data_IF_885651108809
#
_entry.id   IF_885651108809
#
_cell.length_a   1.000
_cell.length_b   1.000
_cell.length_c   1.000
_cell.angle_alpha   90.00
_cell.angle_beta   90.00
_cell.angle_gamma   90.00
#
_symmetry.space_group_name_H-M   'P 1'
#
loop_
_entity.id
_entity.type
_entity.pdbx_description
1 polymer ?
#
# COMPACT_ATOMS: atom_id res chain seq x y z
N UNK A 1 23.02 -24.96 35.30
CA UNK A 1 22.41 -24.71 34.06
C UNK A 1 23.36 -25.59 33.24
N UNK A 2 25.04 -25.63 33.02
CA UNK A 2 25.38 -26.29 32.25
C UNK A 2 25.67 -27.72 32.20
N UNK A 3 25.33 -28.38 33.34
CA UNK A 3 25.28 -29.29 34.17
C UNK A 3 23.88 -30.14 33.55
N UNK A 4 22.90 -29.58 33.25
CA UNK A 4 22.04 -30.14 32.71
C UNK A 4 22.04 -30.25 30.95
N UNK A 5 22.69 -29.47 30.52
CA UNK A 5 23.43 -29.76 29.34
C UNK A 5 23.76 -30.82 28.98
N UNK A 6 24.70 -31.13 30.09
CA UNK A 6 26.08 -32.38 29.79
C UNK A 6 25.45 -33.23 29.94
N UNK A 7 23.99 -33.66 31.65
CA UNK A 7 23.70 -34.98 31.32
C UNK A 7 22.22 -35.22 30.48
N UNK A 8 21.90 -34.39 29.93
CA UNK A 8 20.48 -34.75 28.95
C UNK A 8 20.36 -34.37 27.81
N UNK A 9 21.87 -33.89 27.17
CA UNK A 9 22.02 -33.22 25.97
C UNK A 9 21.26 -32.47 25.17
N UNK A 10 20.79 -32.47 23.90
CA UNK A 10 20.07 -31.77 23.08
C UNK A 10 18.84 -31.64 24.05
N UNK A 11 17.98 -32.98 24.23
CA UNK A 11 16.28 -32.92 24.62
C UNK A 11 16.18 -31.80 25.78
N UNK A 12 17.31 -30.74 26.16
CA UNK A 12 17.16 -29.71 26.65
C UNK A 12 16.78 -27.90 26.58
N UNK A 13 17.09 -28.07 24.82
CA UNK A 13 16.94 -27.30 24.42
C UNK A 13 15.66 -27.06 23.25
N UNK A 14 15.15 -28.61 23.31
CA UNK A 14 13.80 -28.99 22.74
C UNK A 14 12.37 -28.52 23.71
N UNK A 15 11.49 -28.41 22.74
CA UNK A 15 10.37 -28.10 23.76
C UNK A 15 9.95 -29.70 23.67
N UNK A 16 9.33 -30.22 24.40
CA UNK A 16 8.13 -31.53 25.19
C UNK A 16 6.85 -32.10 25.26
N UNK A 17 6.13 -32.61 24.10
CA UNK A 17 5.14 -32.76 24.40
C UNK A 17 4.80 -33.79 25.47
N UNK A 18 4.02 -33.60 26.54
CA UNK A 18 3.71 -34.75 27.27
C UNK A 18 1.88 -34.06 27.79
N UNK A 19 1.63 -35.67 27.86
CA UNK A 19 0.42 -35.73 28.04
C UNK A 19 -0.60 -34.34 27.82
N UNK A 20 -0.38 -34.12 25.70
CA UNK A 20 -1.17 -33.26 25.40
C UNK A 20 -1.31 -31.93 25.62
N UNK A 21 0.40 -31.91 26.58
CA UNK A 21 0.64 -30.34 26.27
C UNK A 21 2.36 -30.58 26.04
N UNK A 22 2.17 -28.94 25.28
CA UNK A 22 3.78 -28.75 25.13
C UNK A 22 4.53 -28.14 26.36
N UNK A 23 5.44 -28.62 26.72
CA UNK A 23 5.99 -27.95 27.72
C UNK A 23 7.37 -27.65 27.35
N UNK A 24 7.35 -26.35 27.73
CA UNK A 24 8.81 -25.30 27.66
C UNK A 24 10.05 -26.60 27.69
N UNK A 25 11.43 -25.68 27.22
CA UNK A 25 12.34 -26.46 26.84
C UNK A 25 13.01 -26.11 28.48
N UNK A 26 13.99 -26.86 29.49
CA UNK A 26 13.98 -26.37 30.54
C UNK A 26 15.51 -25.41 30.67
N UNK A 27 15.75 -25.48 29.28
CA UNK A 27 16.73 -24.19 29.41
C UNK A 27 16.31 -23.15 28.10
N UNK A 28 16.02 -21.85 28.90
CA UNK A 28 15.48 -20.90 27.74
C UNK A 28 16.46 -20.75 26.53
N UNK A 29 16.23 -20.15 25.86
CA UNK A 29 16.58 -19.37 24.32
C UNK A 29 17.60 -18.53 24.52
N UNK A 30 17.77 -17.63 25.49
CA UNK A 30 18.59 -16.64 25.91
C UNK A 30 19.61 -17.58 26.45
N UNK A 31 19.55 -18.08 27.23
CA UNK A 31 20.73 -18.80 28.44
C UNK A 31 21.49 -20.08 27.36
N UNK A 32 20.92 -20.94 26.82
CA UNK A 32 21.55 -21.54 25.37
C UNK A 32 22.44 -20.92 24.10
N UNK A 33 21.92 -19.36 24.20
CA UNK A 33 22.62 -18.53 22.94
C UNK A 33 23.52 -18.13 23.96
N UNK A 34 23.90 -17.72 25.29
CA UNK A 34 25.05 -17.34 26.16
C UNK A 34 25.65 -18.67 25.91
N UNK A 35 25.01 -19.21 26.75
CA UNK A 35 26.27 -21.15 26.37
C UNK A 35 26.89 -21.15 25.12
N UNK A 36 26.30 -21.14 23.81
CA UNK A 36 27.28 -21.24 22.60
C UNK A 36 28.20 -20.10 21.87
N UNK A 37 27.75 -19.00 22.73
CA UNK A 37 28.45 -18.10 22.57
C UNK A 37 30.23 -17.89 23.33
N UNK A 38 30.06 -18.94 24.71
CA UNK A 38 30.78 -18.87 25.14
C UNK A 38 31.61 -19.87 24.93
N UNK A 39 31.03 -21.04 24.58
CA UNK A 39 31.55 -22.02 24.02
C UNK A 39 32.61 -21.64 22.42
N UNK A 40 31.85 -21.45 21.69
CA UNK A 40 32.58 -20.31 20.31
C UNK A 40 33.71 -19.63 21.01
N UNK A 41 33.64 -18.92 21.72
CA UNK A 41 34.40 -17.83 21.96
C UNK A 41 35.84 -18.65 22.79
N UNK A 42 35.51 -19.92 23.32
CA UNK A 42 36.59 -20.81 24.11
C UNK A 42 37.34 -21.88 22.74
N UNK A 43 36.79 -21.50 21.22
CA UNK A 43 37.03 -22.01 20.23
C UNK A 43 36.71 -23.62 20.39
N UNK A 44 35.94 -24.03 21.13
CA UNK A 44 34.93 -25.52 21.07
C UNK A 44 33.95 -25.01 20.32
N UNK A 45 33.42 -26.28 19.67
CA UNK A 45 32.42 -26.70 18.37
C UNK A 45 31.29 -26.63 19.51
N UNK A 46 29.98 -25.70 18.46
CA UNK A 46 28.62 -26.25 19.48
C UNK A 46 28.19 -27.55 18.83
N UNK A 47 28.24 -28.54 20.02
CA UNK A 47 28.03 -29.89 19.33
C UNK A 47 26.50 -30.15 19.02
N UNK A 48 25.45 -29.13 19.11
CA UNK A 48 24.13 -29.20 18.73
C UNK A 48 23.73 -28.58 17.77
N UNK A 49 22.93 -29.47 16.58
CA UNK A 49 22.64 -28.55 15.54
C UNK A 49 21.30 -27.61 15.01
N UNK A 50 21.61 -26.68 15.05
CA UNK A 50 20.95 -25.65 14.82
C UNK A 50 19.52 -25.89 13.94
N UNK A 51 18.04 -25.90 14.29
CA UNK A 51 17.03 -25.54 13.41
C UNK A 51 17.22 -25.02 12.33
N UNK A 52 17.05 -25.83 11.35
CA UNK A 52 16.92 -25.14 9.52
C UNK A 52 16.03 -23.98 9.67
N UNK A 53 16.24 -23.00 9.34
CA UNK A 53 15.44 -21.45 8.86
C UNK A 53 14.62 -22.72 7.69
N UNK A 54 13.54 -22.13 8.49
CA UNK A 54 12.07 -23.08 7.49
C UNK A 54 12.43 -22.36 5.99
N UNK A 55 12.55 -23.18 4.98
CA UNK A 55 12.88 -22.73 3.83
C UNK A 55 12.09 -23.01 3.08
N UNK A 56 10.79 -21.74 2.50
CA UNK A 56 9.66 -21.78 1.85
C UNK A 56 9.85 -22.88 0.52
N UNK A 57 9.08 -23.88 0.91
CA UNK A 57 9.58 -25.02 -0.53
C UNK A 57 9.20 -24.27 -1.93
N UNK A 58 7.94 -23.59 -1.95
CA UNK A 58 7.72 -23.23 -3.27
C UNK A 58 8.28 -21.26 -3.64
N UNK A 59 9.29 -20.90 -2.34
CA UNK A 59 9.01 -19.63 -2.69
C UNK A 59 10.81 -19.13 -2.02
N UNK A 60 11.75 -18.94 -3.34
CA UNK A 60 13.31 -18.54 -2.56
C UNK A 60 12.42 -17.55 -2.00
N UNK A 61 13.92 -17.10 -1.46
CA UNK A 61 13.44 -16.07 -0.58
C UNK A 61 14.10 -14.69 -1.75
N UNK A 62 13.42 -13.78 -1.78
CA UNK A 62 14.00 -12.39 -2.43
C UNK A 62 15.31 -11.92 -2.29
N UNK A 63 15.79 -10.66 -2.83
CA UNK A 63 17.17 -10.07 -2.49
C UNK A 63 17.53 -9.68 -0.96
N UNK A 64 16.54 -9.01 -0.12
CA UNK A 64 16.12 -9.18 0.91
C UNK A 64 15.95 -9.90 2.28
N UNK A 65 16.01 -11.26 1.58
CA UNK A 65 14.58 -12.22 2.32
C UNK A 65 13.38 -12.13 2.71
N UNK A 66 12.36 -11.67 1.29
CA UNK A 66 11.27 -11.71 1.42
C UNK A 66 10.64 -12.93 0.61
N UNK A 67 9.92 -13.57 0.97
CA UNK A 67 9.15 -14.44 0.48
C UNK A 67 7.87 -13.88 -0.46
N UNK A 68 7.54 -12.78 -0.49
CA UNK A 68 6.52 -12.05 -1.12
C UNK A 68 6.73 -10.78 -1.66
N UNK A 69 6.61 -10.49 -3.10
CA UNK A 69 6.91 -9.29 -3.92
C UNK A 69 6.01 -8.46 -2.58
N UNK A 70 6.19 -6.69 -2.86
CA UNK A 70 6.01 -5.82 -2.23
C UNK A 70 4.25 -5.61 -2.78
N UNK A 71 3.57 -4.93 -1.95
CA UNK A 71 1.96 -4.63 -2.31
C UNK A 71 1.90 -3.56 -3.56
N UNK A 72 2.54 -3.02 -3.45
CA UNK A 72 2.61 -1.58 -4.25
C UNK A 72 1.90 -0.49 -3.44
N UNK A 73 2.20 1.25 -3.93
CA UNK A 73 0.96 1.91 -3.68
C UNK A 73 -0.22 1.83 -4.11
N UNK A 74 -1.23 2.35 -2.79
CA UNK A 74 -2.64 2.99 -3.73
C UNK A 74 -2.37 3.76 -5.38
N UNK A 75 -1.19 5.03 -5.43
CA UNK A 75 -1.17 5.48 -6.68
C UNK A 75 -0.71 4.88 -7.94
N UNK A 76 0.03 3.85 -7.52
CA UNK A 76 0.59 2.92 -8.30
C UNK A 76 -0.08 2.12 -8.87
N UNK A 77 -0.89 1.85 -8.26
CA UNK A 77 -2.03 0.36 -9.04
C UNK A 77 -3.30 1.13 -9.23
N UNK A 78 -3.78 2.75 -9.07
CA UNK A 78 -4.53 3.22 -9.44
C UNK A 78 -4.18 4.34 -10.99
N UNK A 79 -2.82 4.38 -11.19
CA UNK A 79 -1.99 4.94 -12.15
C UNK A 79 -3.21 4.74 -13.95
N UNK A 80 -3.27 3.90 -13.99
CA UNK A 80 -3.66 3.07 -15.55
C UNK A 80 -5.23 3.22 -15.79
N UNK A 81 -5.86 3.38 -14.08
CA UNK A 81 -7.71 4.02 -14.53
C UNK A 81 -7.34 5.32 -14.87
N UNK A 82 -6.38 6.43 -13.75
CA UNK A 82 -6.31 7.56 -14.07
C UNK A 82 -5.96 8.11 -15.55
N UNK A 83 -5.11 7.00 -15.53
CA UNK A 83 -4.73 7.30 -17.16
C UNK A 83 -5.94 7.46 -18.42
N UNK A 84 -6.44 6.49 -17.95
CA UNK A 84 -7.84 6.10 -18.96
C UNK A 84 -8.98 6.98 -18.65
N UNK A 85 -9.35 7.48 -17.64
CA UNK A 85 -9.95 8.51 -17.43
C UNK A 85 -9.71 10.05 -17.92
N UNK A 86 -8.97 10.53 -17.99
CA UNK A 86 -7.83 11.15 -18.56
C UNK A 86 -8.08 11.50 -20.56
N UNK A 87 -7.55 10.27 -20.46
CA UNK A 87 -8.31 10.54 -22.28
C UNK A 87 -9.10 10.41 -22.47
N UNK A 88 -10.50 9.97 -21.73
CA UNK A 88 -11.61 10.00 -22.15
C UNK A 88 -12.41 11.16 -21.83
N UNK A 89 -11.87 12.03 -20.34
CA UNK A 89 -11.74 13.65 -20.50
C UNK A 89 -11.48 14.50 -21.86
N UNK A 90 -10.11 14.08 -22.38
CA UNK A 90 -9.63 14.78 -23.48
C UNK A 90 -10.47 14.51 -24.74
N UNK A 91 -11.19 13.16 -24.96
CA UNK A 91 -12.16 13.04 -25.98
C UNK A 91 -13.30 14.15 -26.06
N UNK A 92 -14.09 13.94 -24.46
CA UNK A 92 -15.23 15.03 -24.50
C UNK A 92 -15.10 16.55 -24.33
N UNK A 93 -14.00 16.85 -24.14
CA UNK A 93 -13.54 18.18 -24.65
C UNK A 93 -14.12 19.45 -25.37
N UNK A 94 -13.84 18.75 -27.01
CA UNK A 94 -14.94 19.29 -27.98
C UNK A 94 -16.50 19.92 -27.30
N UNK A 95 -16.81 18.67 -27.38
CA UNK A 95 -18.03 18.84 -27.01
C UNK A 95 -18.51 19.73 -26.04
N UNK A 96 -17.80 19.69 -24.87
CA UNK A 96 -18.24 20.56 -23.65
C UNK A 96 -17.74 21.70 -23.87
N UNK A 97 -16.59 22.24 -24.81
CA UNK A 97 -15.98 23.22 -24.89
C UNK A 97 -17.74 24.05 -26.11
N UNK A 98 -18.27 23.29 -26.80
CA UNK A 98 -19.11 23.50 -27.81
C UNK A 98 -20.29 23.72 -27.08
N UNK A 99 -21.09 22.87 -25.66
CA UNK A 99 -22.18 23.60 -24.93
C UNK A 99 -22.06 24.80 -24.41
N UNK A 100 -20.52 24.63 -23.90
CA UNK A 100 -20.20 25.96 -22.79
C UNK A 100 -20.56 27.35 -23.79
N UNK A 101 -19.90 27.44 -25.21
CA UNK A 101 -20.32 28.52 -26.05
C UNK A 101 -21.64 28.71 -26.33
N UNK A 102 -22.52 27.91 -26.20
CA UNK A 102 -23.45 27.69 -26.81
C UNK A 102 -24.16 28.45 -25.67
N UNK A 103 -23.92 28.20 -24.46
CA UNK A 103 -24.91 28.29 -23.28
C UNK A 103 -24.67 29.69 -22.98
N UNK A 104 -23.27 30.19 -23.59
CA UNK A 104 -22.65 31.91 -23.38
C UNK A 104 -23.06 32.79 -24.17
N UNK A 105 -23.54 32.23 -25.20
CA UNK A 105 -24.20 32.82 -26.22
C UNK A 105 -25.18 34.23 -26.25
N UNK A 106 -24.84 35.42 -26.31
CA UNK A 106 -25.49 36.65 -25.89
C UNK A 106 -26.58 36.45 -26.91
N UNK A 107 -27.84 36.65 -26.79
CA UNK A 107 -28.38 36.95 -27.38
C UNK A 107 -28.61 38.62 -27.98
N UNK A 108 -28.64 38.79 -29.39
CA UNK A 108 -28.70 40.21 -30.14
C UNK A 108 -29.65 40.62 -29.34
N UNK A 109 -29.77 42.13 -28.93
CA UNK A 109 -31.30 42.74 -28.24
C UNK A 109 -31.60 43.18 -29.80
N UNK A 110 -33.69 42.97 -29.31
CA UNK A 110 -34.40 43.31 -30.16
C UNK A 110 -34.80 44.51 -30.67
N UNK A 111 -35.15 44.61 -32.01
CA UNK A 111 -35.51 45.97 -32.25
C UNK A 111 -36.01 47.08 -31.20
N UNK A 112 -36.88 46.31 -30.30
CA UNK A 112 -37.73 47.01 -29.49
C UNK A 112 -37.00 47.47 -28.46
N UNK A 113 -35.84 46.73 -28.16
CA UNK A 113 -35.05 46.95 -26.75
C UNK A 113 -33.78 47.74 -27.48
N UNK A 114 -33.85 48.05 -28.57
CA UNK A 114 -32.92 48.85 -29.16
C UNK A 114 -33.18 50.45 -28.95
N UNK A 115 -34.71 50.07 -29.16
CA UNK A 115 -35.82 51.83 -29.11
C UNK A 115 -35.84 52.06 -27.93
N UNK A 116 -36.32 51.67 -27.30
CA UNK A 116 -37.02 51.42 -25.65
C UNK A 116 -35.90 51.51 -24.53
N UNK A 117 -34.84 50.78 -24.39
CA UNK A 117 -33.68 50.68 -23.53
C UNK A 117 -32.76 51.12 -23.83
N UNK A 118 -31.89 51.90 -22.33
CA UNK A 118 -30.59 52.22 -22.56
C UNK A 118 -29.51 51.33 -23.04
N UNK A 119 -28.34 51.59 -23.54
CA UNK A 119 -27.28 50.25 -23.71
C UNK A 119 -26.85 49.72 -22.26
N UNK A 120 -26.73 49.90 -21.37
CA UNK A 120 -27.13 49.24 -19.75
C UNK A 120 -27.82 48.15 -19.59
N UNK A 121 -29.18 48.76 -19.49
CA UNK A 121 -29.99 47.70 -19.29
C UNK A 121 -30.30 46.74 -20.07
N UNK A 122 -30.28 46.86 -21.41
CA UNK A 122 -29.94 46.27 -22.80
C UNK A 122 -28.79 44.84 -22.44
N UNK A 123 -27.62 45.12 -21.74
CA UNK A 123 -26.76 44.45 -21.21
C UNK A 123 -27.08 43.85 -20.07
N UNK A 124 -27.77 44.44 -18.83
CA UNK A 124 -28.25 43.88 -17.98
C UNK A 124 -29.05 42.63 -17.87
N UNK A 125 -30.17 42.73 -19.04
CA UNK A 125 -31.45 42.16 -19.26
C UNK A 125 -30.40 40.63 -20.19
N UNK A 126 -29.81 40.99 -20.76
CA UNK A 126 -28.88 39.67 -21.70
C UNK A 126 -27.74 38.73 -20.53
N UNK A 127 -27.25 39.80 -19.86
CA UNK A 127 -26.65 38.88 -18.20
C UNK A 127 -27.77 37.99 -17.45
N UNK A 128 -28.91 38.77 -17.36
CA UNK A 128 -29.99 37.34 -16.51
C UNK A 128 -30.49 36.50 -17.30
N UNK A 129 -30.89 36.72 -18.40
CA UNK A 129 -31.58 35.44 -19.58
C UNK A 129 -30.23 34.28 -19.65
N UNK A 130 -28.82 34.72 -19.94
CA UNK A 130 -28.00 33.62 -20.22
C UNK A 130 -27.94 33.30 -18.66
N UNK A 131 -28.29 33.69 -17.74
CA UNK A 131 -27.83 32.83 -16.23
C UNK A 131 -28.79 32.14 -15.84
N UNK A 132 -29.90 32.59 -16.31
CA UNK A 132 -31.18 31.58 -15.83
C UNK A 132 -31.14 30.18 -17.39
N UNK A 133 -30.49 29.04 -16.36
CA UNK A 133 -30.15 27.57 -16.54
C UNK A 133 -30.91 26.81 -15.52
#
# INVERSE_FOLDING_TARGET
>A
MAHLLKKFGEGVLKPRFVNGLWHKPNISKRVAAVLKKTALFQGQEWPYPEPEKPQHPTKPRGPFGQYKRPKGHKHEKAKQQRLLDIEKALAEQPKKIAEYRESRKIRPPSTLDLLLLRPKEIRMKQYRETTKR
#
